data_IF_766603952439
#
_entry.id   IF_766603952439
#
_cell.length_a   1.000
_cell.length_b   1.000
_cell.length_c   1.000
_cell.angle_alpha   90.00
_cell.angle_beta   90.00
_cell.angle_gamma   90.00
#
_symmetry.space_group_name_H-M   'P 1'
#
loop_
_entity.id
_entity.type
_entity.pdbx_description
1 polymer ?
#
# COMPACT_ATOMS: atom_id res chain seq x y z
N UNK A 1 -13.63 -7.68 -11.68
CA UNK A 1 -13.63 -6.09 -12.25
C UNK A 1 -12.96 -6.13 -10.93
N UNK A 2 -10.96 -5.37 -11.04
CA UNK A 2 -10.58 -5.15 -10.10
C UNK A 2 -10.74 -3.73 -9.66
N UNK A 3 -10.10 -2.78 -8.45
CA UNK A 3 -10.24 -1.82 -8.48
C UNK A 3 -9.00 -1.32 -7.94
N UNK A 4 -8.56 -0.18 -9.15
CA UNK A 4 -7.08 0.33 -9.01
C UNK A 4 -6.70 1.96 -8.30
N UNK A 5 -5.72 1.97 -7.25
CA UNK A 5 -5.39 3.27 -6.82
C UNK A 5 -4.51 3.72 -8.10
N UNK A 6 -4.73 4.95 -8.80
CA UNK A 6 -3.90 5.68 -9.67
C UNK A 6 -3.09 6.89 -9.14
N UNK A 7 -1.97 7.14 -9.46
CA UNK A 7 -1.61 8.62 -8.37
C UNK A 7 0.22 8.88 -9.25
N UNK A 8 0.64 10.64 -9.93
CA UNK A 8 1.23 10.85 -9.78
C UNK A 8 2.23 10.13 -8.94
N UNK A 9 3.93 9.97 -9.21
CA UNK A 9 5.01 9.64 -8.11
C UNK A 9 6.11 11.26 -8.10
N UNK A 10 4.87 11.91 -6.64
CA UNK A 10 5.99 13.50 -6.51
C UNK A 10 7.16 13.38 -6.59
N UNK A 11 8.17 12.37 -5.87
CA UNK A 11 9.43 12.17 -6.27
C UNK A 11 10.00 12.57 -7.54
N UNK A 12 9.23 12.12 -8.57
CA UNK A 12 10.16 11.19 -9.93
C UNK A 12 9.08 12.40 -10.70
N UNK A 13 8.28 12.75 -10.35
CA UNK A 13 7.09 13.48 -11.46
C UNK A 13 7.70 13.81 -12.45
N UNK A 14 9.15 14.55 -12.17
CA UNK A 14 9.77 15.23 -13.62
C UNK A 14 10.56 14.77 -14.50
N UNK A 15 11.26 13.09 -13.97
CA UNK A 15 11.46 12.05 -14.94
C UNK A 15 10.28 10.99 -15.60
N UNK A 16 8.89 10.88 -14.96
CA UNK A 16 8.12 10.44 -15.50
C UNK A 16 6.75 11.21 -14.74
N UNK A 17 5.73 11.08 -16.12
CA UNK A 17 4.29 11.86 -15.34
C UNK A 17 3.13 10.71 -15.78
N UNK A 18 4.16 9.62 -16.05
CA UNK A 18 3.27 7.83 -15.83
C UNK A 18 2.50 8.38 -14.34
N UNK A 19 1.16 7.75 -14.77
CA UNK A 19 0.03 7.45 -13.49
C UNK A 19 0.75 5.61 -12.64
N UNK A 20 1.69 5.81 -11.59
CA UNK A 20 1.50 5.16 -11.08
C UNK A 20 -0.03 4.54 -10.70
N UNK A 21 0.16 2.72 -11.03
CA UNK A 21 -0.93 2.36 -10.37
C UNK A 21 -0.75 1.39 -9.55
N UNK A 22 -1.55 1.33 -8.07
CA UNK A 22 -1.52 0.25 -7.48
C UNK A 22 -2.85 -0.79 -7.00
N UNK A 23 -2.93 -1.46 -7.64
CA UNK A 23 -4.02 -2.84 -7.61
C UNK A 23 -4.61 -2.34 -5.97
N UNK A 24 -5.76 -2.40 -5.93
CA UNK A 24 -6.60 -2.24 -4.35
C UNK A 24 -7.05 -3.99 -3.94
N UNK A 25 -6.76 -4.73 -3.56
CA UNK A 25 -7.59 -5.95 -2.97
C UNK A 25 -8.76 -5.77 -2.06
N UNK A 26 -9.44 -6.47 -2.30
CA UNK A 26 -10.91 -6.41 -1.16
C UNK A 26 -10.84 -5.53 0.11
N UNK A 27 -9.68 -6.26 0.40
CA UNK A 27 -9.69 -5.49 2.35
C UNK A 27 -9.49 -4.10 1.88
N UNK A 28 -8.81 -3.79 1.00
CA UNK A 28 -8.36 -2.59 1.02
C UNK A 28 -9.16 -1.47 0.73
N UNK A 29 -10.14 -1.85 -0.07
CA UNK A 29 -11.52 -1.17 -0.93
C UNK A 29 -12.51 -0.99 0.40
N UNK A 30 -12.40 -1.90 1.01
CA UNK A 30 -13.61 -2.23 2.24
C UNK A 30 -12.96 -0.86 3.30
N UNK A 31 -11.47 -0.76 3.31
CA UNK A 31 -11.39 0.24 4.53
C UNK A 31 -11.44 1.34 3.79
N UNK A 32 -11.18 1.76 2.28
CA UNK A 32 -11.17 3.02 1.96
C UNK A 32 -12.52 3.42 1.90
N UNK A 33 -13.58 2.67 1.15
CA UNK A 33 -14.97 2.62 1.82
C UNK A 33 -15.60 3.61 3.10
N UNK A 34 -14.94 3.03 3.67
CA UNK A 34 -15.28 3.70 5.53
C UNK A 34 -14.57 4.82 5.06
N UNK A 35 -13.42 4.88 4.72
CA UNK A 35 -12.96 6.42 5.03
C UNK A 35 -13.59 7.68 3.98
N UNK A 36 -13.89 6.63 2.89
CA UNK A 36 -14.29 8.20 1.78
C UNK A 36 -15.51 8.34 2.80
N UNK A 37 -16.36 8.22 3.68
CA UNK A 37 -17.17 9.03 4.77
C UNK A 37 -16.90 9.99 5.15
N UNK A 38 -15.19 10.26 5.20
CA UNK A 38 -15.08 10.92 6.49
C UNK A 38 -13.51 11.96 5.61
N UNK A 39 -13.70 11.54 4.37
CA UNK A 39 -13.49 12.22 2.99
C UNK A 39 -13.70 13.73 3.09
N UNK A 40 -12.53 15.01 3.04
CA UNK A 40 -12.43 15.92 2.79
C UNK A 40 -12.19 16.42 1.22
N UNK A 41 -13.46 17.11 0.52
CA UNK A 41 -13.85 17.16 -0.50
C UNK A 41 -14.02 18.64 -1.21
N UNK A 42 -13.96 19.47 -2.21
CA UNK A 42 -14.54 20.47 -2.65
C UNK A 42 -15.96 19.67 -3.74
N UNK A 43 -16.40 20.94 -4.28
CA UNK A 43 -17.41 21.27 -5.02
C UNK A 43 -17.04 20.36 -6.18
N UNK A 44 -16.05 20.14 -6.95
CA UNK A 44 -15.23 19.41 -7.82
C UNK A 44 -15.13 18.31 -7.57
N UNK A 45 -14.90 17.65 -6.50
CA UNK A 45 -14.53 16.50 -5.48
C UNK A 45 -13.12 16.14 -5.16
N UNK A 46 -11.94 17.17 -5.33
CA UNK A 46 -10.76 17.21 -5.30
C UNK A 46 -10.19 17.45 -3.82
N UNK A 47 -9.61 16.57 -3.14
CA UNK A 47 -9.28 16.55 -2.02
C UNK A 47 -8.82 15.75 -1.22
N UNK A 48 -8.88 15.54 0.07
CA UNK A 48 -7.86 14.31 0.69
C UNK A 48 -8.97 13.05 1.32
N UNK A 49 -8.15 11.87 1.03
CA UNK A 49 -8.85 10.34 1.47
C UNK A 49 -8.47 9.90 3.05
N UNK A 50 -6.92 11.07 3.45
CA UNK A 50 -6.96 10.52 4.41
C UNK A 50 -6.62 12.31 4.93
N UNK A 51 -7.49 12.41 5.87
CA UNK A 51 -7.51 13.67 6.35
C UNK A 51 -6.76 13.65 7.88
N UNK A 52 -6.88 14.64 8.59
CA UNK A 52 -6.30 15.23 9.50
C UNK A 52 -7.34 14.72 10.70
N UNK A 53 -6.82 13.85 11.90
CA UNK A 53 -7.69 14.41 12.74
C UNK A 53 -7.74 15.07 13.67
N UNK A 54 -6.69 15.88 13.61
CA UNK A 54 -6.33 17.19 14.58
C UNK A 54 -6.59 18.52 13.97
N UNK A 55 -6.55 18.48 12.28
CA UNK A 55 -6.42 19.73 11.58
C UNK A 55 -7.83 19.71 10.49
N UNK A 56 -8.90 19.87 10.75
CA UNK A 56 -10.15 20.18 10.22
C UNK A 56 -9.94 20.53 8.47
N UNK A 57 -10.01 19.59 7.41
CA UNK A 57 -9.80 20.42 5.83
C UNK A 57 -8.52 20.02 5.85
N UNK A 58 -7.49 19.57 6.70
CA UNK A 58 -5.93 19.46 6.12
C UNK A 58 -6.00 17.70 5.64
N UNK A 59 -4.56 17.24 4.97
CA UNK A 59 -4.53 15.96 4.76
C UNK A 59 -3.49 15.68 6.16
N UNK A 60 -3.58 14.23 6.32
CA UNK A 60 -3.39 13.64 7.64
C UNK A 60 -1.13 14.09 7.26
N UNK A 61 -0.89 14.65 8.77
CA UNK A 61 1.15 14.76 8.67
C UNK A 61 1.53 13.38 8.31
N UNK A 62 2.61 13.66 6.96
CA UNK A 62 3.47 12.40 6.71
C UNK A 62 4.22 11.46 7.92
N UNK A 63 4.23 12.84 9.13
CA UNK A 63 4.51 11.86 10.54
C UNK A 63 3.53 11.41 11.39
N UNK A 64 2.39 11.90 10.72
CA UNK A 64 0.85 11.07 12.00
C UNK A 64 1.43 9.60 12.15
N UNK A 65 1.41 8.86 11.04
CA UNK A 65 1.22 7.68 10.79
C UNK A 65 2.31 6.68 11.67
N UNK A 66 3.71 7.75 11.74
CA UNK A 66 4.69 6.87 12.30
C UNK A 66 4.63 7.37 13.56
N UNK A 67 4.21 8.53 14.42
CA UNK A 67 3.93 8.84 15.59
C UNK A 67 2.78 7.59 16.13
N UNK A 68 2.00 7.55 15.55
CA UNK A 68 0.81 6.54 15.69
C UNK A 68 0.91 4.93 16.09
N UNK A 69 2.33 4.46 15.28
CA UNK A 69 3.09 3.67 15.21
C UNK A 69 3.83 3.41 16.58
N UNK A 70 4.78 4.56 17.02
CA UNK A 70 5.63 4.19 18.01
C UNK A 70 4.62 4.75 19.50
N UNK A 71 3.33 4.95 19.45
CA UNK A 71 2.52 5.04 20.28
C UNK A 71 1.82 3.61 20.47
N UNK A 72 1.29 3.16 19.97
CA UNK A 72 0.94 1.29 20.07
C UNK A 72 1.77 0.51 19.82
N UNK A 73 3.40 0.59 19.74
CA UNK A 73 4.26 -0.36 19.57
C UNK A 73 5.49 0.40 20.06
N UNK A 74 5.94 0.81 21.23
CA UNK A 74 7.02 1.97 21.36
C UNK A 74 8.16 0.96 21.50
N UNK A 75 7.99 -0.49 21.48
CA UNK A 75 9.33 -1.47 21.81
C UNK A 75 10.08 -1.68 20.41
N UNK A 76 8.83 -1.51 18.94
CA UNK A 76 9.40 -1.63 17.62
C UNK A 76 9.61 -0.21 17.02
N UNK A 77 10.90 -0.29 16.29
CA UNK A 77 11.49 0.80 15.90
C UNK A 77 10.67 0.93 14.09
N UNK A 78 9.55 1.09 13.98
CA UNK A 78 8.72 1.41 13.02
C UNK A 78 8.87 2.70 12.45
N UNK A 79 9.45 2.27 10.71
CA UNK A 79 9.14 3.01 9.49
C UNK A 79 8.03 2.90 8.47
N UNK A 80 8.10 3.86 7.73
CA UNK A 80 7.27 4.07 6.34
C UNK A 80 8.25 2.80 5.74
N UNK A 81 9.66 3.32 5.55
CA UNK A 81 10.52 2.45 4.41
C UNK A 81 10.69 0.98 5.23
N UNK A 82 10.05 0.50 6.32
CA UNK A 82 10.09 -0.77 7.22
C UNK A 82 9.79 -1.68 6.85
N UNK A 83 7.99 -0.86 6.53
CA UNK A 83 6.86 -1.43 5.90
C UNK A 83 6.97 -2.27 4.20
N UNK A 84 7.83 -0.97 3.49
CA UNK A 84 7.93 -1.53 2.33
C UNK A 84 8.82 -3.14 2.53
N UNK A 85 9.96 -3.37 3.26
CA UNK A 85 10.79 -3.87 3.10
C UNK A 85 10.54 -5.10 3.62
N UNK A 86 9.56 -5.13 4.41
CA UNK A 86 8.88 -6.29 4.95
C UNK A 86 7.74 -6.42 4.18
N UNK A 87 6.86 -6.11 3.68
CA UNK A 87 6.38 -6.48 2.32
C UNK A 87 6.94 -7.53 1.28
N UNK A 88 7.95 -6.81 0.79
CA UNK A 88 8.84 -7.06 -0.05
C UNK A 88 9.33 -8.41 0.25
N UNK A 89 9.58 -8.43 1.55
CA UNK A 89 10.76 -10.09 2.25
C UNK A 89 10.07 -10.91 2.53
N UNK A 90 8.30 -10.36 2.85
CA UNK A 90 7.66 -11.78 2.99
C UNK A 90 6.86 -12.08 2.50
N UNK A 91 6.28 -11.06 1.29
CA UNK A 91 5.43 -11.63 0.17
C UNK A 91 6.29 -12.64 -0.66
N UNK A 92 7.69 -12.00 -0.96
CA UNK A 92 8.59 -13.30 -1.76
C UNK A 92 9.03 -14.40 -0.95
N UNK A 93 9.58 -14.75 0.14
CA UNK A 93 9.79 -15.81 1.07
C UNK A 93 8.73 -16.43 1.47
N UNK A 94 7.55 -15.89 1.86
CA UNK A 94 6.41 -17.03 2.09
C UNK A 94 4.95 -16.99 1.17
N UNK A 95 5.29 -16.21 0.72
CA UNK A 95 4.29 -16.21 -0.30
C UNK A 95 4.60 -16.70 -1.92
N UNK A 96 5.97 -16.59 -2.44
CA UNK A 96 6.47 -16.91 -3.49
C UNK A 96 5.88 -15.82 -4.56
N UNK A 97 5.82 -14.42 -3.87
CA UNK A 97 5.64 -13.73 -5.47
C UNK A 97 7.12 -13.37 -6.09
N UNK A 98 6.59 -13.28 -7.48
CA UNK A 98 7.76 -12.76 -8.21
C UNK A 98 8.61 -11.55 -8.09
N UNK A 99 9.80 -11.13 -7.90
CA UNK A 99 10.40 -10.10 -7.44
C UNK A 99 10.26 -8.95 -8.32
N UNK A 100 9.51 -9.49 -9.82
CA UNK A 100 9.33 -8.01 -10.67
C UNK A 100 7.75 -7.39 -10.45
N UNK A 101 6.97 -8.75 -10.37
CA UNK A 101 5.92 -8.25 -9.60
C UNK A 101 5.88 -7.15 -8.39
N UNK A 102 6.78 -7.51 -6.94
CA UNK A 102 6.76 -7.14 -6.11
C UNK A 102 7.44 -5.16 -6.45
N UNK A 103 8.37 -5.50 -7.11
CA UNK A 103 8.90 -3.91 -7.23
C UNK A 103 8.44 -3.50 -7.99
N UNK A 104 7.60 -3.80 -9.41
CA UNK A 104 7.11 -2.96 -10.51
C UNK A 104 5.39 -2.33 -9.12
N UNK A 105 5.34 -3.53 -8.03
CA UNK A 105 3.79 -2.67 -6.97
C UNK A 105 4.79 -1.69 -6.28
N UNK A 106 6.07 -1.91 -6.20
CA UNK A 106 6.52 -0.68 -4.67
C UNK A 106 6.71 0.82 -5.99
N UNK A 107 6.54 0.16 -7.43
CA UNK A 107 6.91 1.22 -7.84
C UNK A 107 8.38 1.98 -8.35
N UNK A 108 9.27 0.68 -7.92
CA UNK A 108 10.32 0.69 -8.49
C UNK A 108 11.37 0.43 -9.70
N UNK A 109 12.27 1.04 -10.33
CA UNK A 109 12.58 0.83 -11.76
C UNK A 109 13.78 -0.33 -11.72
N UNK A 110 12.95 -0.99 -12.61
CA UNK A 110 13.48 -2.54 -13.17
C UNK A 110 15.15 -1.76 -13.87
N UNK A 111 16.08 -2.68 -13.27
CA UNK A 111 17.21 -2.57 -13.82
C UNK A 111 17.85 -3.10 -15.25
N UNK A 112 18.22 -2.18 -15.86
CA UNK A 112 19.14 -3.06 -17.27
C UNK A 112 17.71 -3.81 -18.29
N UNK A 113 18.43 -4.80 -19.07
CA UNK A 113 17.41 -5.32 -20.38
C UNK A 113 16.03 -5.90 -19.25
N UNK A 114 15.88 -6.13 -18.10
CA UNK A 114 14.50 -6.56 -17.83
C UNK A 114 13.52 -5.04 -17.75
N UNK A 115 14.22 -4.07 -17.61
CA UNK A 115 13.54 -2.68 -17.98
C UNK A 115 12.52 -2.87 -18.94
N UNK A 116 13.31 -2.53 -19.77
CA UNK A 116 12.82 -2.64 -21.22
C UNK A 116 12.03 -3.80 -21.53
N UNK A 117 11.83 -4.92 -21.35
CA UNK A 117 11.19 -5.80 -21.84
C UNK A 117 9.55 -5.80 -20.62
N UNK A 118 9.94 -5.40 -19.34
CA UNK A 118 8.77 -5.10 -18.61
C UNK A 118 8.12 -3.99 -18.94
N UNK A 119 9.07 -3.12 -19.06
CA UNK A 119 8.33 -1.76 -19.35
C UNK A 119 6.52 -1.05 -20.29
N UNK A 120 6.40 -2.83 -21.06
CA UNK A 120 5.12 -2.19 -21.43
C UNK A 120 3.81 -3.31 -21.12
N UNK A 121 4.46 -4.47 -20.29
CA UNK A 121 3.81 -5.67 -19.60
C UNK A 121 2.81 -4.48 -18.26
N UNK A 122 3.46 -3.81 -17.84
CA UNK A 122 3.07 -2.79 -16.48
C UNK A 122 2.74 -4.44 -15.34
N UNK A 123 2.85 -6.01 -15.91
CA UNK A 123 2.48 -7.22 -14.90
C UNK A 123 1.26 -6.90 -14.22
N UNK A 124 -0.21 -5.97 -14.49
CA UNK A 124 -1.52 -5.44 -13.43
C UNK A 124 -2.05 -6.85 -13.31
N UNK A 125 -2.18 -7.85 -14.00
CA UNK A 125 -3.10 -9.07 -13.38
C UNK A 125 -2.16 -9.81 -12.42
N UNK A 126 -0.91 -9.66 -12.96
CA UNK A 126 0.18 -10.40 -11.37
C UNK A 126 0.31 -9.50 -10.50
N UNK A 127 0.31 -8.35 -10.52
CA UNK A 127 0.27 -7.84 -9.37
C UNK A 127 -1.25 -7.47 -8.34
N UNK A 128 -2.44 -7.66 -9.37
CA UNK A 128 -3.86 -7.84 -8.50
C UNK A 128 -3.56 -9.18 -7.96
N UNK A 129 -2.93 -10.24 -8.29
CA UNK A 129 -3.37 -11.53 -7.67
C UNK A 129 -2.15 -11.40 -6.60
N UNK A 130 -1.22 -10.88 -6.57
CA UNK A 130 0.06 -10.47 -5.70
C UNK A 130 -0.30 -9.51 -4.65
N UNK A 131 -1.69 -8.50 -4.77
CA UNK A 131 -1.93 -7.55 -3.67
C UNK A 131 -3.13 -8.42 -3.15
N UNK A 132 -3.96 -9.09 -3.65
CA UNK A 132 -4.96 -10.16 -2.81
C UNK A 132 -4.39 -11.01 -2.28
N UNK A 133 -3.44 -12.12 -2.73
CA UNK A 133 -2.49 -12.69 -1.37
C UNK A 133 -2.29 -12.06 -0.55
N UNK A 134 -1.40 -10.98 -0.93
CA UNK A 134 -0.55 -10.07 0.25
C UNK A 134 -2.16 -10.07 1.86
N UNK A 135 -3.16 -9.48 0.88
CA UNK A 135 -4.26 -9.33 2.25
C UNK A 135 -4.91 -10.13 2.62
N UNK A 136 -5.27 -11.33 2.47
CA UNK A 136 -5.42 -12.84 2.59
C UNK A 136 -4.75 -12.96 3.89
N UNK A 137 -3.12 -12.68 2.87
CA UNK A 137 -2.16 -13.54 4.24
C UNK A 137 -2.26 -12.60 5.58
N UNK A 138 -2.31 -11.55 5.79
CA UNK A 138 -2.15 -10.24 6.63
C UNK A 138 -3.87 -10.89 7.18
N UNK A 139 -5.28 -11.48 6.56
CA UNK A 139 -5.91 -11.48 7.71
C UNK A 139 -5.65 -12.87 8.07
N UNK A 140 -5.40 -14.37 7.63
CA UNK A 140 -4.71 -14.77 8.20
C UNK A 140 -4.12 -14.92 9.22
N UNK A 141 -3.16 -14.60 9.34
CA UNK A 141 -1.99 -13.88 10.15
C UNK A 141 -2.57 -12.98 11.46
N UNK A 142 -3.75 -12.59 11.51
CA UNK A 142 -4.88 -11.23 12.28
C UNK A 142 -5.66 -12.82 13.01
N UNK A 143 -6.47 -13.47 12.11
CA UNK A 143 -7.31 -14.41 12.84
C UNK A 143 -6.34 -15.90 13.40
N UNK A 144 -5.39 -16.21 13.39
CA UNK A 144 -4.23 -16.84 13.96
C UNK A 144 -3.99 -16.11 15.63
N UNK A 145 -3.32 -14.86 15.36
CA UNK A 145 -3.29 -14.36 16.21
C UNK A 145 -4.54 -14.11 17.55
N UNK A 146 -5.23 -13.87 16.88
CA UNK A 146 -6.91 -14.10 17.41
C UNK A 146 -7.18 -15.05 18.60
N UNK A 147 -7.06 -16.10 17.87
CA UNK A 147 -7.52 -18.02 18.18
C UNK A 147 -6.38 -18.08 19.68
N UNK A 148 -4.99 -17.69 19.24
CA UNK A 148 -3.96 -17.84 20.17
C UNK A 148 -4.36 -17.08 21.70
N UNK A 149 -4.77 -15.91 21.45
CA UNK A 149 -5.48 -15.25 22.76
C UNK A 149 -6.36 -15.91 23.03
N UNK A 150 -7.71 -16.08 22.32
CA UNK A 150 -8.76 -17.05 23.14
C UNK A 150 -8.50 -18.08 24.17
N UNK A 151 -7.14 -18.74 23.75
CA UNK A 151 -7.16 -20.24 24.23
C UNK A 151 -6.07 -20.25 25.29
N UNK A 152 -5.58 -18.28 25.59
CA UNK A 152 -4.57 -18.40 27.39
C UNK A 152 -5.29 -17.33 28.10
#
# INVERSE_FOLDING_TARGET
MGADWRYVVSKTKHLDKSKHIVPLPEQALVLLRELSKTRVVDEEGKGWVFVSPVYPGRPINPTSMLKSFQRIWPEYDITAHGFRATYRTIAHKHLGIDPIVLELSLSHRMPGALGAVYARAQLLAQRREAAQQWANYLDQLRQNAARVTADS
#
